data_IF_962347029236
#
_entry.id   IF_962347029236
#
_cell.length_a   1.000
_cell.length_b   1.000
_cell.length_c   1.000
_cell.angle_alpha   90.00
_cell.angle_beta   90.00
_cell.angle_gamma   90.00
#
_symmetry.space_group_name_H-M   'P 1'
#
loop_
_entity.id
_entity.type
_entity.pdbx_description
1 polymer ?
#
# COMPACT_ATOMS: atom_id res chain seq x y z
N UNK A 1 13.31 -15.05 27.96
CA UNK A 1 12.42 -15.70 26.88
C UNK A 1 12.18 -14.63 25.69
N UNK A 2 13.33 -14.79 24.61
CA UNK A 2 12.47 -13.27 23.67
C UNK A 2 11.69 -14.10 22.99
N UNK A 3 10.63 -12.94 23.17
CA UNK A 3 9.09 -13.12 22.59
C UNK A 3 9.69 -13.51 20.88
N UNK A 4 9.24 -14.68 20.42
CA UNK A 4 9.21 -15.07 18.79
C UNK A 4 8.57 -13.98 17.77
N UNK A 5 7.55 -13.29 18.61
CA UNK A 5 6.69 -12.36 18.01
C UNK A 5 6.40 -11.07 18.65
N UNK A 6 6.68 -9.95 18.57
CA UNK A 6 6.81 -8.50 18.52
C UNK A 6 5.26 -8.25 18.67
N UNK A 7 4.44 -8.20 19.11
CA UNK A 7 3.20 -7.52 19.26
C UNK A 7 2.85 -6.29 18.82
N UNK A 8 3.85 -5.50 19.98
CA UNK A 8 3.98 -4.29 20.38
C UNK A 8 4.38 -3.54 18.66
N UNK A 9 5.13 -4.09 18.51
CA UNK A 9 5.75 -3.64 17.07
C UNK A 9 5.05 -3.88 15.73
N UNK A 10 4.09 -5.26 15.79
CA UNK A 10 3.23 -5.10 14.90
C UNK A 10 2.36 -4.42 14.93
N UNK A 11 1.71 -3.83 15.86
CA UNK A 11 0.46 -2.83 16.03
C UNK A 11 1.23 -1.51 15.87
N UNK A 12 2.45 -1.39 15.77
CA UNK A 12 3.00 0.60 15.61
C UNK A 12 3.85 0.17 14.05
N UNK A 13 3.56 -0.74 13.60
CA UNK A 13 3.94 -0.81 11.94
C UNK A 13 2.65 -0.51 10.99
N UNK A 14 1.56 -1.16 11.34
CA UNK A 14 0.33 -0.78 10.70
C UNK A 14 0.15 0.76 10.67
N UNK A 15 0.00 0.92 11.58
CA UNK A 15 -0.83 2.72 11.34
C UNK A 15 0.53 3.40 10.92
N UNK A 16 1.78 2.97 10.61
CA UNK A 16 2.50 3.82 10.55
C UNK A 16 2.46 3.88 8.74
N UNK A 17 2.30 2.52 8.41
CA UNK A 17 1.95 1.99 6.91
C UNK A 17 0.92 3.22 6.27
N UNK A 18 -0.41 3.10 7.51
CA UNK A 18 -1.38 3.51 6.72
C UNK A 18 -1.75 5.10 6.98
N UNK A 19 -0.89 5.53 7.50
CA UNK A 19 -0.95 7.29 7.97
C UNK A 19 0.74 7.68 6.94
N UNK A 20 1.50 6.92 6.53
CA UNK A 20 2.51 7.75 6.02
C UNK A 20 2.77 7.06 4.35
N UNK A 21 2.63 6.06 4.13
CA UNK A 21 2.94 5.51 2.92
C UNK A 21 1.51 5.31 2.00
N UNK A 22 0.38 4.78 2.47
CA UNK A 22 -0.89 5.02 1.50
C UNK A 22 -1.08 6.25 1.01
N UNK A 23 -1.25 7.96 1.79
CA UNK A 23 -1.04 8.81 1.46
C UNK A 23 -0.59 9.37 0.36
N UNK A 24 1.09 8.89 0.09
CA UNK A 24 2.31 9.41 -0.62
C UNK A 24 1.67 8.59 -1.73
N UNK A 25 1.43 7.29 -1.65
CA UNK A 25 0.60 6.92 -3.07
C UNK A 25 -0.69 7.38 -3.23
N UNK A 26 -1.19 7.42 -2.71
CA UNK A 26 -2.54 8.34 -3.12
C UNK A 26 -2.49 9.98 -3.93
N UNK A 27 -1.49 10.27 -3.15
CA UNK A 27 -1.40 11.55 -3.53
C UNK A 27 -0.86 11.77 -5.03
N UNK A 28 -0.82 10.40 -5.29
CA UNK A 28 -0.22 10.50 -6.90
C UNK A 28 -1.72 10.81 -7.59
N UNK A 29 -2.64 10.26 -6.76
CA UNK A 29 -4.07 9.96 -7.74
C UNK A 29 -4.67 12.07 -8.00
N UNK A 30 -3.68 12.71 -7.16
CA UNK A 30 -3.93 14.76 -7.60
C UNK A 30 -3.20 14.37 -8.52
N UNK A 31 -2.14 14.30 -8.90
CA UNK A 31 -1.16 14.37 -10.25
C UNK A 31 -1.67 13.47 -11.89
N UNK A 32 -2.12 12.51 -11.36
CA UNK A 32 -2.21 11.49 -12.36
C UNK A 32 -3.25 12.83 -13.47
N UNK A 33 -4.43 13.53 -13.43
CA UNK A 33 -5.75 14.14 -14.03
C UNK A 33 -4.43 15.39 -15.36
N UNK A 34 -3.34 16.15 -13.71
CA UNK A 34 -2.46 16.90 -14.80
C UNK A 34 -1.38 16.27 -16.23
N UNK A 35 -1.23 14.79 -15.56
CA UNK A 35 -0.69 13.77 -16.46
C UNK A 35 -1.51 13.78 -17.96
N UNK A 36 -2.73 13.41 -17.72
CA UNK A 36 -3.26 13.25 -18.99
C UNK A 36 -4.01 14.20 -19.64
N UNK A 37 -3.71 15.65 -19.00
CA UNK A 37 -4.14 16.96 -19.30
C UNK A 37 -3.23 17.26 -20.66
N UNK A 38 -1.89 16.52 -20.45
CA UNK A 38 -0.52 16.57 -22.13
C UNK A 38 -1.25 15.81 -23.14
N UNK A 39 -1.60 14.70 -22.52
CA UNK A 39 -1.67 13.94 -23.89
C UNK A 39 -2.51 14.19 -24.54
N UNK A 40 -3.69 15.21 -24.28
CA UNK A 40 -4.25 16.11 -26.03
C UNK A 40 -3.47 16.68 -26.90
N UNK A 41 -2.90 17.51 -26.02
CA UNK A 41 -1.61 18.05 -26.72
C UNK A 41 -0.83 18.15 -27.69
N UNK A 42 -0.19 16.43 -27.25
CA UNK A 42 0.87 15.90 -27.66
C UNK A 42 0.45 14.87 -29.20
N UNK A 43 -0.58 14.71 -28.96
CA UNK A 43 -1.39 14.03 -30.59
C UNK A 43 -1.47 15.25 -31.41
N UNK A 44 -1.18 16.23 -31.02
CA UNK A 44 -1.30 17.83 -32.56
C UNK A 44 0.05 17.99 -32.11
N UNK A 45 1.09 18.03 -31.50
CA UNK A 45 2.29 18.43 -31.47
C UNK A 45 3.54 17.91 -31.29
N UNK A 46 3.18 16.36 -31.36
CA UNK A 46 4.54 15.43 -31.36
C UNK A 46 3.94 14.36 -32.86
N UNK A 47 4.71 13.50 -32.57
CA UNK A 47 4.55 12.32 -33.67
C UNK A 47 3.76 11.26 -32.90
N UNK A 48 2.88 10.39 -33.69
CA UNK A 48 2.01 9.71 -33.12
C UNK A 48 2.63 8.80 -32.06
N UNK A 49 3.74 8.07 -32.31
CA UNK A 49 4.30 7.18 -31.94
C UNK A 49 4.59 7.73 -30.22
N UNK A 50 4.98 9.13 -30.39
CA UNK A 50 5.40 9.86 -29.20
C UNK A 50 4.63 9.88 -28.59
N UNK A 51 3.37 10.42 -28.98
CA UNK A 51 2.22 10.22 -28.05
C UNK A 51 1.74 9.39 -27.70
N UNK A 52 2.24 7.83 -28.36
CA UNK A 52 1.47 6.77 -27.85
C UNK A 52 2.37 6.49 -26.16
N UNK A 53 3.70 6.61 -26.76
CA UNK A 53 4.95 5.94 -25.68
C UNK A 53 4.35 7.08 -24.39
N UNK A 54 4.03 8.18 -24.37
CA UNK A 54 3.50 8.96 -22.90
C UNK A 54 2.17 8.65 -22.74
N UNK A 55 1.15 8.22 -23.18
CA UNK A 55 0.14 8.00 -22.88
C UNK A 55 0.31 6.17 -22.43
N UNK A 56 1.06 5.36 -22.65
CA UNK A 56 1.34 4.38 -22.21
C UNK A 56 2.18 4.09 -20.75
N UNK A 57 3.12 5.01 -20.97
CA UNK A 57 3.74 5.59 -19.79
C UNK A 57 2.86 6.11 -18.58
N UNK A 58 1.91 6.98 -18.31
CA UNK A 58 0.83 7.62 -17.52
C UNK A 58 0.20 6.81 -17.18
N UNK A 59 -0.41 5.47 -18.08
CA UNK A 59 -1.39 4.73 -17.53
C UNK A 59 -0.47 3.57 -16.64
N UNK A 60 0.53 3.33 -16.86
CA UNK A 60 1.75 2.42 -15.90
C UNK A 60 1.66 2.60 -14.99
N UNK A 61 2.25 3.93 -14.99
CA UNK A 61 2.34 4.52 -13.65
C UNK A 61 1.04 4.65 -12.39
N UNK A 62 -0.21 4.86 -13.48
CA UNK A 62 -1.48 5.42 -12.86
C UNK A 62 -1.66 3.57 -12.34
N UNK A 63 -1.88 2.81 -13.04
CA UNK A 63 -2.04 1.13 -12.04
C UNK A 63 -0.73 0.70 -11.37
N UNK A 64 0.04 1.15 -11.41
CA UNK A 64 1.13 0.60 -10.57
C UNK A 64 0.84 1.42 -8.79
N UNK A 65 0.36 2.48 -8.94
CA UNK A 65 0.12 3.61 -7.92
C UNK A 65 -0.76 2.60 -6.94
N UNK A 66 -1.74 2.74 -7.71
CA UNK A 66 -3.22 1.80 -7.56
C UNK A 66 -3.01 0.66 -6.59
N UNK A 67 -2.14 -0.18 -7.79
CA UNK A 67 -1.71 -1.81 -7.06
C UNK A 67 -0.97 -1.46 -5.78
N UNK A 68 -0.05 -0.97 -5.66
CA UNK A 68 0.71 -0.56 -4.75
C UNK A 68 0.23 -0.22 -3.64
N UNK A 69 -0.73 0.75 -3.30
CA UNK A 69 -1.54 0.97 -2.56
C UNK A 69 -2.15 -0.39 -1.87
N UNK A 70 -3.28 -0.86 -2.75
CA UNK A 70 -3.53 -2.29 -2.52
C UNK A 70 -3.10 -2.82 -1.54
N UNK A 71 -1.35 -3.42 -2.11
CA UNK A 71 -0.66 -4.35 -1.38
C UNK A 71 -0.16 -4.29 0.02
N UNK A 72 -0.27 -2.58 -0.03
CA UNK A 72 -0.04 -1.79 1.57
C UNK A 72 -1.17 -2.22 2.45
N UNK A 73 -2.25 -1.95 1.96
CA UNK A 73 -3.73 -2.26 2.47
C UNK A 73 -3.16 -3.60 3.12
N UNK A 74 -3.58 -4.44 2.22
CA UNK A 74 -3.36 -5.96 2.09
C UNK A 74 -2.48 -6.68 3.45
N UNK A 75 -1.15 -5.67 3.52
CA UNK A 75 0.31 -6.02 4.34
C UNK A 75 -0.35 -5.61 5.43
N UNK A 76 -0.60 -4.49 5.79
CA UNK A 76 -1.72 -3.69 6.71
C UNK A 76 -2.83 -5.03 8.41
N UNK A 77 -3.71 -5.41 6.99
CA UNK A 77 -4.60 -6.18 7.25
C UNK A 77 -3.98 -7.41 7.84
N UNK A 78 -2.71 -8.21 7.31
CA UNK A 78 -1.93 -9.39 7.96
C UNK A 78 -1.02 -9.28 8.38
N UNK A 79 -0.87 -8.00 9.45
CA UNK A 79 0.11 -7.63 10.21
C UNK A 79 -0.65 -7.33 11.55
N UNK A 80 -2.14 -7.01 11.56
CA UNK A 80 -3.48 -7.15 12.11
C UNK A 80 -3.55 -8.16 12.62
N UNK A 81 -3.50 -9.34 11.63
CA UNK A 81 -4.13 -10.65 11.92
C UNK A 81 -3.17 -10.91 12.68
N UNK A 82 -1.88 -11.10 12.67
CA UNK A 82 -0.77 -11.67 13.03
C UNK A 82 -0.45 -11.27 14.19
N UNK A 83 -0.68 -9.99 14.39
CA UNK A 83 -0.83 -9.92 16.24
C UNK A 83 -1.81 -9.82 16.61
N UNK A 84 -3.27 -9.98 16.38
CA UNK A 84 -4.47 -10.92 16.80
C UNK A 84 -3.84 -12.55 17.05
N UNK A 85 -3.92 -12.88 16.23
CA UNK A 85 -3.06 -14.30 16.84
C UNK A 85 -2.42 -14.84 17.79
N UNK A 86 -1.15 -14.17 17.74
CA UNK A 86 -0.35 -13.97 18.74
C UNK A 86 -0.82 -14.25 20.18
N UNK A 87 -1.80 -12.88 20.32
CA UNK A 87 -2.51 -12.76 21.34
C UNK A 87 -3.81 -13.43 21.90
N UNK A 88 -4.38 -14.28 21.03
CA UNK A 88 -4.86 -15.30 21.16
C UNK A 88 -4.15 -16.77 21.76
N UNK A 89 -3.24 -16.76 21.14
CA UNK A 89 -2.66 -18.19 21.20
C UNK A 89 -1.75 -17.71 23.00
N UNK A 90 -1.54 -16.19 23.18
CA UNK A 90 -0.85 -16.11 24.46
C UNK A 90 -1.76 -16.47 25.55
N UNK A 91 -3.35 -16.23 25.59
CA UNK A 91 -4.38 -16.04 26.24
C UNK A 91 -4.44 -17.14 26.40
N UNK A 92 -4.96 -18.25 25.20
CA UNK A 92 -5.03 -20.05 25.61
C UNK A 92 -3.73 -20.73 25.95
N UNK A 93 -2.73 -20.33 25.89
CA UNK A 93 -1.88 -20.67 27.35
C UNK A 93 -1.87 -20.41 28.41
N UNK A 94 -2.25 -19.47 28.92
CA UNK A 94 -2.58 -18.77 30.24
C UNK A 94 -3.46 -19.26 30.61
N UNK A 95 -4.86 -19.65 30.06
CA UNK A 95 -6.27 -20.04 30.48
C UNK A 95 -5.33 -21.68 30.80
N UNK A 96 -4.45 -22.38 30.20
CA UNK A 96 -3.83 -23.76 30.65
C UNK A 96 -3.07 -23.77 32.07
N UNK A 97 -2.70 -23.00 32.07
CA UNK A 97 -1.62 -23.08 32.99
C UNK A 97 -2.67 -22.46 34.75
N UNK A 98 -3.41 -21.95 34.01
CA UNK A 98 -4.81 -21.41 35.33
C UNK A 98 -5.90 -22.44 36.31
N UNK A 99 -5.46 -23.58 35.60
CA UNK A 99 -6.08 -24.72 35.67
C UNK A 99 -5.44 -25.52 36.43
#
# INVERSE_FOLDING_TARGET
MTRVVDVDFLKGLGPSITEKVIPILESTNEVLPELSKIDRSLYTTVTLPMAAAYSMATATVTESMAGAAECFRGMNEALASCAKDAEESDQAVARLFKN
#
